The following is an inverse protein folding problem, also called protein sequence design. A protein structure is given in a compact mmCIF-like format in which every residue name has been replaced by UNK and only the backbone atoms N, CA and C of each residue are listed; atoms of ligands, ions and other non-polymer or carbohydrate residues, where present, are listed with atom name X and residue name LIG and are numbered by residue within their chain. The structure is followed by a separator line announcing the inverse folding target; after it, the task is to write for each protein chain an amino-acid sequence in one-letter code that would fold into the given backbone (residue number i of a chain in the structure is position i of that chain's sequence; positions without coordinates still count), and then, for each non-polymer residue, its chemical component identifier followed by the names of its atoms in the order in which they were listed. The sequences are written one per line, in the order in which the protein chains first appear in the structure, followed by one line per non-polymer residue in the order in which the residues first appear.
data_IF_406009173824
#
_entry.id   IF_406009173824
#
_cell.length_a   1.000
_cell.length_b   1.000
_cell.length_c   1.000
_cell.angle_alpha   90.00
_cell.angle_beta   90.00
_cell.angle_gamma   90.00
#
_symmetry.space_group_name_H-M   'P 1'
#
loop_
_entity.id
_entity.type
_entity.pdbx_description
1 polymer ?
#
# COMPACT_ATOMS: atom_id res chain seq x y z
N UNK A 1 1.31 5.75 -9.17
CA UNK A 1 1.31 4.60 -8.95
C UNK A 1 1.33 3.74 -7.65
N UNK A 2 2.19 4.96 -6.85
CA UNK A 2 2.12 4.67 -5.72
C UNK A 2 1.63 3.53 -4.54
N UNK A 3 -0.07 4.61 -4.48
CA UNK A 3 -0.64 3.94 -3.47
C UNK A 3 -1.06 2.69 -3.81
N UNK A 4 -1.28 2.02 -4.97
CA UNK A 4 -1.42 0.46 -5.56
C UNK A 4 -0.50 -0.37 -5.06
N UNK A 5 1.08 0.52 -5.30
CA UNK A 5 2.19 -0.51 -5.37
C UNK A 5 2.09 -0.62 -3.87
N UNK A 6 2.08 0.43 -2.93
CA UNK A 6 2.20 0.31 -1.36
C UNK A 6 1.07 -0.51 -0.96
N UNK A 7 -0.23 -0.81 -1.03
CA UNK A 7 -1.28 -1.37 -1.01
C UNK A 7 -0.79 -2.75 -1.07
N UNK A 8 0.12 -3.31 -1.87
CA UNK A 8 0.64 -4.96 -3.11
C UNK A 8 1.95 -5.04 -1.57
N UNK A 9 3.30 -4.00 -1.56
CA UNK A 9 3.58 -4.52 -0.77
C UNK A 9 3.44 -4.75 0.75
N UNK A 10 2.30 -4.42 1.44
CA UNK A 10 1.26 -4.87 2.88
C UNK A 10 0.63 -6.21 2.52
N UNK A 11 0.76 -6.32 1.58
CA UNK A 11 -0.13 -7.94 1.50
C UNK A 11 0.98 -8.92 0.71
N UNK A 12 2.05 -8.51 0.51
CA UNK A 12 2.73 -9.37 0.03
C UNK A 12 3.27 -11.04 0.30
N UNK A 13 3.80 -10.39 1.73
CA UNK A 13 4.02 -11.54 2.69
C UNK A 13 3.27 -12.66 3.22
N UNK A 14 2.05 -12.22 2.24
CA UNK A 14 0.66 -13.12 2.99
C UNK A 14 -0.15 -13.28 1.85
N UNK A 15 0.49 -13.65 0.54
CA UNK A 15 -0.43 -13.42 -0.58
C UNK A 15 -0.67 -15.43 -0.65
N UNK A 16 -2.10 -14.98 -0.69
CA UNK A 16 -2.67 -16.42 -0.76
C UNK A 16 -3.88 -16.40 -2.26
N UNK A 17 -4.54 -17.37 -3.01
CA UNK A 17 -5.65 -17.17 -3.86
C UNK A 17 -6.97 -16.80 -3.18
N UNK A 18 -7.08 -16.56 -1.87
CA UNK A 18 -8.16 -16.33 -1.05
C UNK A 18 -7.56 -14.72 -0.57
N UNK A 19 -6.44 -14.19 -0.22
CA UNK A 19 -5.88 -12.81 0.18
C UNK A 19 -5.06 -12.63 -0.86
N UNK A 20 -5.30 -11.65 -2.06
CA UNK A 20 -5.13 -11.04 -2.79
C UNK A 20 -4.54 -9.15 -2.51
N UNK A 21 -5.17 -8.82 -1.36
CA UNK A 21 -4.94 -7.55 -1.08
C UNK A 21 -5.51 -7.41 0.65
N UNK A 22 -4.61 -6.75 1.81
CA UNK A 22 -5.06 -6.73 2.94
C UNK A 22 -6.37 -6.13 3.35
N UNK A 23 -6.82 -6.69 4.40
CA UNK A 23 -8.21 -5.86 4.77
C UNK A 23 -7.93 -4.32 4.93
N UNK A 24 -9.55 -4.16 4.40
CA UNK A 24 -9.60 -2.57 4.36
C UNK A 24 -9.29 -1.92 5.79
N UNK A 25 -9.46 -2.53 7.10
CA UNK A 25 -8.93 -2.38 8.29
C UNK A 25 -7.59 -2.33 8.95
N UNK A 26 -6.91 -3.29 7.68
CA UNK A 26 -5.34 -3.39 8.63
C UNK A 26 -4.90 -2.40 9.07
N UNK A 27 -4.27 -2.13 9.86
CA UNK A 27 -3.43 -0.63 10.61
C UNK A 27 -2.57 -0.40 9.65
N UNK A 28 -1.78 -1.41 9.03
CA UNK A 28 -0.48 -1.15 8.09
C UNK A 28 -0.79 -0.60 7.06
N UNK A 29 -2.23 -0.15 6.23
CA UNK A 29 -2.58 0.05 5.10
C UNK A 29 -2.65 1.39 4.94
N UNK A 30 -3.08 2.75 5.82
CA UNK A 30 -3.04 3.70 6.06
C UNK A 30 -1.71 4.46 6.24
N UNK A 31 -0.93 3.96 7.10
CA UNK A 31 0.64 4.32 7.08
C UNK A 31 1.22 4.60 6.18
N UNK A 32 1.66 3.06 4.98
CA UNK A 32 2.12 2.76 4.31
C UNK A 32 1.24 3.51 2.99
N UNK A 33 0.05 3.68 2.54
CA UNK A 33 -0.03 4.18 1.65
C UNK A 33 0.48 5.89 1.29
N UNK A 34 -0.23 6.71 3.06
CA UNK A 34 0.16 8.04 2.88
C UNK A 34 1.58 8.60 2.73
N UNK A 35 2.39 7.51 3.22
CA UNK A 35 3.54 7.34 3.19
C UNK A 35 4.44 7.91 1.25
N UNK A 36 3.72 6.57 0.67
CA UNK A 36 4.54 6.43 -0.71
C UNK A 36 3.88 7.55 -1.75
N UNK A 37 2.62 8.45 -0.88
CA UNK A 37 1.55 8.96 -1.66
C UNK A 37 2.57 10.19 -1.55
N UNK A 38 3.09 10.13 -0.26
CA UNK A 38 3.61 11.90 0.05
C UNK A 38 5.04 11.61 -0.89
N UNK A 39 5.52 10.69 -1.04
CA UNK A 39 6.91 10.76 -1.79
C UNK A 39 6.92 11.84 -3.21
N UNK A 40 6.10 10.78 -3.66
CA UNK A 40 5.61 10.90 -5.31
C UNK A 40 5.39 12.40 -5.56
N UNK A 41 4.40 12.85 -4.44
CA UNK A 41 3.92 14.56 -4.74
C UNK A 41 5.09 15.15 -4.20
N UNK A 42 5.65 15.01 -3.69
CA UNK A 42 7.14 16.13 -3.69
C UNK A 42 7.63 15.76 -4.56
N UNK A 43 8.15 14.70 -5.36
CA UNK A 43 8.55 15.03 -7.13
C UNK A 43 8.25 15.08 -8.19
N UNK A 44 7.15 15.90 -7.85
CA UNK A 44 5.88 16.37 -9.29
C UNK A 44 6.23 17.63 -8.82
N UNK A 45 6.62 18.49 -7.88
CA UNK A 45 6.60 19.78 -7.96
C UNK A 45 8.08 19.91 -8.30
#
# INVERSE_FOLDING_TARGET
MAAAEAIFSVVEPELAPNKIVPSPLDPRVGPAVAAAVQAVAHESD
#
